data_IF_595859807527
#
_entry.id   IF_595859807527
#
_cell.length_a   1.000
_cell.length_b   1.000
_cell.length_c   1.000
_cell.angle_alpha   90.00
_cell.angle_beta   90.00
_cell.angle_gamma   90.00
#
_symmetry.space_group_name_H-M   'P 1'
#
loop_
_entity.id
_entity.type
_entity.pdbx_description
1 polymer ?
#
# COMPACT_ATOMS: atom_id res chain seq x y z
N UNK A 1 -10.45 -12.71 -23.91
CA UNK A 1 -11.35 -12.05 -25.01
C UNK A 1 -10.22 -12.43 -26.09
N UNK A 2 -9.06 -12.06 -26.67
CA UNK A 2 -8.48 -12.32 -28.18
C UNK A 2 -8.41 -13.74 -28.46
N UNK A 3 -7.47 -14.19 -26.87
CA UNK A 3 -7.44 -15.91 -26.83
C UNK A 3 -8.27 -16.57 -27.12
N UNK A 4 -9.85 -16.27 -26.32
CA UNK A 4 -10.78 -16.92 -27.15
C UNK A 4 -11.44 -16.63 -28.15
N UNK A 5 -11.52 -15.33 -28.92
CA UNK A 5 -11.76 -15.32 -30.21
C UNK A 5 -11.12 -16.41 -31.08
N UNK A 6 -9.30 -16.05 -31.01
CA UNK A 6 -8.76 -17.04 -31.63
C UNK A 6 -9.24 -18.50 -31.31
N UNK A 7 -9.72 -19.29 -30.36
CA UNK A 7 -9.97 -20.16 -30.56
C UNK A 7 -11.24 -20.49 -30.69
N UNK A 8 -11.94 -19.42 -30.92
CA UNK A 8 -13.37 -20.10 -31.95
C UNK A 8 -14.41 -19.82 -30.68
N UNK A 9 -14.38 -19.33 -29.23
CA UNK A 9 -15.14 -19.25 -28.28
C UNK A 9 -16.03 -18.17 -28.19
N UNK A 10 -15.51 -17.25 -29.00
CA UNK A 10 -16.09 -15.74 -29.21
C UNK A 10 -16.44 -15.14 -30.32
N UNK A 11 -17.26 -15.13 -30.77
CA UNK A 11 -18.33 -15.02 -32.13
C UNK A 11 -18.75 -13.00 -32.17
N UNK A 12 -17.45 -12.36 -31.42
CA UNK A 12 -17.92 -10.66 -30.95
C UNK A 12 -17.97 -10.35 -32.71
N UNK A 13 -18.64 -9.57 -33.11
CA UNK A 13 -19.11 -8.99 -34.10
C UNK A 13 -18.09 -8.21 -35.32
N UNK A 14 -16.89 -7.32 -34.34
CA UNK A 14 -15.52 -7.05 -34.81
C UNK A 14 -14.60 -7.33 -34.92
N UNK A 15 -13.74 -6.79 -35.22
CA UNK A 15 -12.70 -7.73 -35.89
C UNK A 15 -11.26 -7.44 -34.28
N UNK A 16 -10.41 -8.01 -34.58
CA UNK A 16 -9.11 -8.36 -33.91
C UNK A 16 -8.31 -6.70 -33.47
N UNK A 17 -8.59 -5.63 -34.63
CA UNK A 17 -8.08 -4.33 -34.71
C UNK A 17 -8.54 -4.06 -33.47
N UNK A 18 -9.87 -4.04 -33.84
CA UNK A 18 -10.51 -2.95 -32.45
C UNK A 18 -10.50 -3.41 -31.06
N UNK A 19 -9.88 -4.29 -30.91
CA UNK A 19 -9.16 -4.90 -29.27
C UNK A 19 -8.11 -3.89 -28.91
N UNK A 20 -7.43 -4.18 -30.35
CA UNK A 20 -6.07 -3.45 -30.15
C UNK A 20 -5.85 -2.10 -30.10
N UNK A 21 -7.13 -1.44 -30.91
CA UNK A 21 -7.48 0.29 -30.68
C UNK A 21 -8.38 0.76 -29.22
N UNK A 22 -8.53 0.01 -28.84
CA UNK A 22 -9.38 0.09 -27.54
C UNK A 22 -8.37 -0.26 -26.62
N UNK A 23 -7.71 -1.24 -26.54
CA UNK A 23 -6.07 -1.24 -25.51
C UNK A 23 -5.30 -0.18 -25.17
N UNK A 24 -4.90 0.45 -26.77
CA UNK A 24 -3.85 1.61 -27.12
C UNK A 24 -4.35 2.58 -26.42
N UNK A 25 -5.19 2.90 -26.61
CA UNK A 25 -6.03 4.17 -26.84
C UNK A 25 -5.30 4.83 -25.31
N UNK A 26 -4.78 5.92 -25.70
CA UNK A 26 -4.18 7.26 -24.41
C UNK A 26 -5.60 7.87 -23.69
N UNK A 27 -7.03 8.06 -24.08
CA UNK A 27 -7.72 8.79 -23.66
C UNK A 27 -8.59 7.78 -22.52
N UNK A 28 -8.40 6.50 -22.76
CA UNK A 28 -9.01 5.53 -21.45
C UNK A 28 -8.00 5.85 -20.30
N UNK A 29 -8.80 6.22 -19.34
CA UNK A 29 -8.26 6.43 -17.90
C UNK A 29 -8.45 4.68 -17.37
N UNK A 30 -7.62 3.58 -17.14
CA UNK A 30 -8.03 2.61 -16.95
C UNK A 30 -7.98 2.86 -15.25
N UNK A 31 -6.87 3.56 -14.41
CA UNK A 31 -7.31 3.60 -13.03
C UNK A 31 -8.44 4.17 -12.50
N UNK A 32 -9.27 5.45 -13.15
CA UNK A 32 -10.61 5.80 -13.33
C UNK A 32 -11.48 4.52 -12.80
N UNK A 33 -11.30 3.95 -14.16
CA UNK A 33 -12.24 3.02 -14.57
C UNK A 33 -12.40 1.71 -13.48
N UNK A 34 -11.02 1.19 -12.86
CA UNK A 34 -11.21 -0.07 -11.77
C UNK A 34 -11.72 0.69 -10.94
N UNK A 35 -11.40 2.14 -9.97
CA UNK A 35 -11.53 2.84 -9.27
C UNK A 35 -13.28 3.06 -9.26
N UNK A 36 -13.60 3.17 -9.93
CA UNK A 36 -15.56 3.12 -10.16
C UNK A 36 -16.00 1.73 -10.20
N UNK A 37 -15.31 0.70 -10.79
CA UNK A 37 -15.79 -0.69 -10.72
C UNK A 37 -15.89 -0.68 -9.36
N UNK A 38 -14.74 -0.97 -8.83
CA UNK A 38 -14.47 -1.13 -7.15
C UNK A 38 -15.86 -0.76 -6.13
N UNK A 39 -15.61 0.41 -6.66
CA UNK A 39 -16.84 1.14 -5.78
C UNK A 39 -18.17 0.97 -5.83
N UNK A 40 -18.47 0.48 -7.15
CA UNK A 40 -19.90 -0.02 -7.29
C UNK A 40 -19.97 -1.32 -6.94
N UNK A 41 -19.44 -2.24 -6.70
CA UNK A 41 -18.98 -3.56 -6.52
C UNK A 41 -19.22 -3.35 -4.75
N UNK A 42 -18.26 -2.54 -3.96
CA UNK A 42 -17.96 -2.37 -2.81
C UNK A 42 -19.17 -2.33 -2.05
N UNK A 43 -19.77 -0.48 -2.59
CA UNK A 43 -20.56 -0.02 -2.20
C UNK A 43 -22.34 -0.53 -2.31
N UNK A 44 -22.56 -0.92 -3.74
CA UNK A 44 -23.76 -1.66 -4.53
C UNK A 44 -23.90 -3.01 -3.41
N UNK A 45 -23.07 -3.46 -3.36
CA UNK A 45 -22.86 -5.11 -2.88
C UNK A 45 -22.21 -5.98 -1.91
N UNK A 46 -21.01 -5.18 -1.51
CA UNK A 46 -20.28 -6.03 -0.47
C UNK A 46 -20.67 -5.25 1.29
N UNK A 47 -20.86 -3.94 1.12
CA UNK A 47 -21.01 -3.26 2.14
C UNK A 47 -22.64 -4.00 2.81
N UNK A 48 -23.32 -3.81 1.98
CA UNK A 48 -25.06 -4.34 2.75
C UNK A 48 -24.83 -5.52 3.14
N UNK A 49 -23.60 -6.48 3.26
CA UNK A 49 -23.30 -8.03 3.14
C UNK A 49 -22.27 -7.62 4.76
N UNK A 50 -21.75 -6.49 5.15
CA UNK A 50 -20.72 -6.27 5.89
C UNK A 50 -21.06 -5.58 6.91
N UNK A 51 -21.31 -6.33 8.38
CA UNK A 51 -21.80 -5.68 9.85
C UNK A 51 -20.90 -4.62 9.70
N UNK A 52 -21.88 -3.77 10.67
CA UNK A 52 -20.82 -2.55 10.86
C UNK A 52 -19.38 -2.28 12.30
N UNK A 53 -19.37 -3.70 12.50
CA UNK A 53 -18.29 -4.34 13.84
C UNK A 53 -17.14 -4.95 12.56
N UNK A 54 -17.53 -5.30 12.04
CA UNK A 54 -16.33 -5.34 11.00
C UNK A 54 -15.01 -4.08 10.57
N UNK A 55 -14.07 -4.30 10.91
CA UNK A 55 -13.26 -3.29 10.62
C UNK A 55 -12.33 -3.84 8.64
N UNK A 56 -12.96 -2.78 7.71
CA UNK A 56 -13.00 -2.25 6.36
C UNK A 56 -11.93 -1.73 5.77
N UNK A 57 -10.86 -1.91 5.40
CA UNK A 57 -9.48 -1.58 5.57
C UNK A 57 -9.07 -1.72 3.60
N UNK A 58 -8.40 0.01 3.59
CA UNK A 58 -7.59 -0.01 2.16
C UNK A 58 -6.30 -0.90 2.67
N UNK A 59 -6.18 -1.87 1.95
CA UNK A 59 -4.76 -2.16 1.64
C UNK A 59 -3.63 -2.16 0.49
N UNK A 60 -2.28 -1.37 1.12
CA UNK A 60 -1.65 -1.53 0.30
C UNK A 60 -0.72 -2.67 -0.09
N UNK A 61 0.01 -2.91 -0.74
CA UNK A 61 1.00 -3.69 -0.96
C UNK A 61 1.88 -3.33 -2.27
N UNK A 62 3.32 -4.16 -2.34
CA UNK A 62 4.14 -3.50 -3.70
C UNK A 62 4.08 -5.14 -4.22
N UNK A 63 4.50 -4.95 -5.57
CA UNK A 63 4.72 -6.22 -6.40
C UNK A 63 5.60 -6.18 -7.39
N UNK A 64 6.68 -6.89 -7.39
CA UNK A 64 7.09 -6.94 -8.85
C UNK A 64 6.78 -7.61 -9.83
N UNK A 65 6.92 -6.50 -10.73
CA UNK A 65 6.04 -6.71 -11.84
C UNK A 65 7.03 -6.85 -13.11
N UNK A 66 8.02 -8.30 -13.41
CA UNK A 66 8.72 -8.54 -14.42
C UNK A 66 7.93 -8.05 -15.83
N UNK A 67 8.59 -7.72 -16.72
CA UNK A 67 8.12 -7.66 -18.35
C UNK A 67 8.84 -8.35 -19.19
N UNK A 68 8.48 -9.18 -19.73
CA UNK A 68 8.44 -9.57 -20.54
C UNK A 68 8.91 -8.57 -22.31
N UNK A 69 9.59 -7.93 -23.30
CA UNK A 69 9.97 -6.93 -23.97
C UNK A 69 10.36 -5.51 -23.87
N UNK A 70 10.46 -5.62 -22.31
CA UNK A 70 11.42 -4.45 -21.59
C UNK A 70 12.06 -3.44 -22.43
N UNK A 71 12.81 -4.04 -23.33
CA UNK A 71 13.45 -3.26 -24.61
C UNK A 71 12.81 -2.28 -25.35
N UNK A 72 11.39 -2.45 -25.25
CA UNK A 72 10.50 -1.57 -26.38
C UNK A 72 9.02 -0.81 -25.52
N UNK A 73 9.43 -1.22 -24.29
CA UNK A 73 8.58 -0.69 -22.77
C UNK A 73 9.29 0.62 -22.11
N UNK A 74 8.32 1.49 -22.74
CA UNK A 74 8.67 2.94 -21.84
C UNK A 74 8.93 2.49 -20.48
N UNK A 75 9.87 3.58 -19.65
CA UNK A 75 9.83 3.58 -18.67
C UNK A 75 10.10 2.73 -17.25
N UNK A 76 10.46 0.85 -18.22
CA UNK A 76 11.24 -0.22 -17.78
C UNK A 76 12.18 0.28 -16.81
N UNK A 77 12.61 -0.54 -15.64
CA UNK A 77 13.95 -0.58 -14.78
C UNK A 77 14.16 -1.66 -14.44
N UNK A 78 15.44 -1.70 -14.21
CA UNK A 78 16.32 -3.11 -13.28
C UNK A 78 15.67 -2.34 -12.15
N UNK A 79 14.83 -3.45 -11.34
CA UNK A 79 14.01 -3.39 -10.17
C UNK A 79 15.35 -4.85 -9.26
N UNK A 80 15.44 -4.75 -8.29
CA UNK A 80 16.35 -5.23 -7.02
C UNK A 80 15.05 -6.50 -6.40
N UNK A 81 14.95 -7.56 -6.81
CA UNK A 81 14.34 -9.02 -6.10
C UNK A 81 14.53 -9.16 -5.29
N UNK A 82 14.16 -8.70 -4.01
CA UNK A 82 14.56 -9.23 -2.49
C UNK A 82 14.53 -10.46 -1.99
N UNK A 83 13.01 -11.24 -3.27
CA UNK A 83 12.88 -12.69 -3.20
C UNK A 83 13.96 -13.54 -3.23
N UNK A 84 13.96 -13.31 -4.91
CA UNK A 84 15.01 -14.00 -5.72
C UNK A 84 16.95 -13.65 -5.88
N UNK A 85 16.84 -12.37 -4.94
CA UNK A 85 18.09 -11.85 -4.64
C UNK A 85 18.81 -11.45 -6.29
N UNK A 86 18.37 -11.23 -6.96
CA UNK A 86 18.67 -10.63 -8.34
C UNK A 86 17.71 -10.01 -9.09
N UNK A 87 18.68 -8.96 -9.89
CA UNK A 87 17.90 -7.97 -10.79
C UNK A 87 16.76 -8.62 -11.63
N UNK A 88 15.31 -7.46 -12.00
CA UNK A 88 14.69 -8.23 -12.87
C UNK A 88 14.98 -6.93 -13.33
N UNK A 89 13.75 -7.36 -14.47
CA UNK A 89 13.78 -6.21 -16.11
C UNK A 89 12.08 -5.75 -15.36
N UNK A 90 11.65 -4.54 -15.35
CA UNK A 90 9.76 -4.18 -15.19
C UNK A 90 9.79 -2.97 -14.25
N UNK A 91 8.97 -3.49 -13.79
CA UNK A 91 8.22 -1.83 -12.46
C UNK A 91 8.05 -2.86 -10.80
N UNK A 92 8.26 -1.88 -10.14
CA UNK A 92 7.33 -2.23 -8.66
C UNK A 92 6.18 -1.57 -9.32
N UNK A 93 4.97 -2.80 -8.56
CA UNK A 93 3.66 -2.41 -9.02
C UNK A 93 2.97 -2.10 -7.54
N UNK A 94 2.55 -0.93 -7.34
CA UNK A 94 1.99 -0.58 -6.00
C UNK A 94 0.57 -1.08 -6.53
N UNK A 95 0.33 -1.94 -5.62
CA UNK A 95 -1.50 -2.44 -5.43
C UNK A 95 -1.84 -1.79 -4.11
N UNK A 96 -3.54 -1.16 -4.84
CA UNK A 96 -4.55 -0.57 -3.60
C UNK A 96 -5.53 -1.66 -3.33
N UNK A 97 -6.11 -2.39 -2.56
CA UNK A 97 -7.38 -3.63 -2.49
C UNK A 97 -7.84 -2.74 -1.53
N UNK A 98 -9.37 -3.25 -1.32
CA UNK A 98 -10.60 -3.14 -0.48
C UNK A 98 -10.68 -4.55 0.13
N UNK A 99 -11.02 -4.37 1.62
CA UNK A 99 -11.14 -5.65 1.98
C UNK A 99 -12.02 -5.64 3.46
N UNK A 100 -13.20 -6.42 3.97
CA UNK A 100 -13.80 -6.72 5.36
C UNK A 100 -13.36 -7.64 6.16
N UNK A 101 -12.37 -8.02 5.57
CA UNK A 101 -11.16 -9.13 6.08
C UNK A 101 -12.12 -10.59 5.81
N UNK A 102 -12.99 -10.62 5.01
CA UNK A 102 -13.69 -11.91 4.58
C UNK A 102 -13.52 -11.62 3.06
N UNK A 103 -13.65 -11.13 2.24
CA UNK A 103 -14.05 -10.56 1.08
C UNK A 103 -12.67 -9.82 0.78
N UNK A 104 -12.15 -9.23 -0.55
CA UNK A 104 -11.34 -8.58 -1.20
C UNK A 104 -11.49 -8.22 -2.54
N UNK A 105 -11.64 -6.85 -2.45
CA UNK A 105 -11.68 -6.16 -3.79
C UNK A 105 -10.34 -5.08 -4.69
N UNK A 106 -10.06 -5.80 -5.51
CA UNK A 106 -8.67 -4.53 -5.94
C UNK A 106 -8.86 -3.69 -6.55
N UNK A 107 -8.94 -2.15 -5.96
CA UNK A 107 -9.27 -0.71 -6.60
C UNK A 107 -8.32 0.09 -7.78
N UNK A 108 -7.06 -0.62 -7.57
CA UNK A 108 -6.16 0.02 -8.14
C UNK A 108 -4.98 -0.53 -8.50
N UNK A 109 -3.91 0.27 -8.86
CA UNK A 109 -2.54 -0.39 -9.22
C UNK A 109 -1.66 0.59 -10.31
N UNK A 110 -0.39 1.03 -9.36
CA UNK A 110 0.02 1.97 -10.13
C UNK A 110 1.68 1.33 -10.42
N UNK A 111 1.99 1.54 -11.50
CA UNK A 111 3.79 0.69 -12.34
C UNK A 111 4.42 1.70 -11.55
N UNK A 112 5.52 1.84 -11.14
CA UNK A 112 6.40 2.70 -10.49
C UNK A 112 8.30 2.13 -10.98
N UNK A 113 8.25 2.95 -11.83
CA UNK A 113 9.86 2.76 -12.40
C UNK A 113 10.87 3.55 -11.26
N UNK A 114 12.09 3.52 -11.81
CA UNK A 114 13.16 3.67 -11.10
C UNK A 114 12.98 5.27 -10.78
N UNK A 115 13.36 5.70 -9.61
CA UNK A 115 13.95 6.81 -9.55
C UNK A 115 15.52 7.04 -9.87
N UNK A 116 16.19 6.43 -10.17
CA UNK A 116 17.80 6.44 -10.42
C UNK A 116 17.79 6.17 -11.89
N UNK A 117 17.95 7.38 -12.99
CA UNK A 117 17.87 6.78 -14.34
C UNK A 117 18.98 5.95 -15.04
N UNK A 118 19.97 5.72 -14.16
CA UNK A 118 20.41 4.13 -14.75
C UNK A 118 19.90 3.50 -14.83
N UNK A 119 18.92 3.23 -13.80
CA UNK A 119 18.22 2.10 -13.63
C UNK A 119 17.06 1.89 -14.64
N UNK A 120 17.04 2.86 -15.67
CA UNK A 120 15.85 2.99 -16.01
C UNK A 120 16.14 2.17 -17.45
N UNK A 121 15.98 1.35 -18.35
CA UNK A 121 15.53 0.84 -19.12
C UNK A 121 15.18 1.77 -20.94
N UNK A 122 15.81 1.61 -21.22
CA UNK A 122 15.40 2.24 -23.21
C UNK A 122 15.52 3.63 -23.32
N UNK A 123 14.49 4.57 -24.41
CA UNK A 123 14.86 5.64 -24.18
C UNK A 123 13.45 6.68 -23.84
N UNK A 124 13.71 7.14 -22.71
CA UNK A 124 12.26 7.66 -22.12
C UNK A 124 12.00 8.83 -23.57
N UNK A 125 10.28 8.65 -23.29
CA UNK A 125 10.28 10.26 -24.20
C UNK A 125 9.43 10.73 -22.86
N UNK A 126 9.64 11.97 -23.01
CA UNK A 126 8.92 13.38 -22.58
C UNK A 126 7.36 13.21 -22.78
N UNK A 127 6.81 11.99 -22.93
CA UNK A 127 5.56 11.92 -23.54
C UNK A 127 4.81 11.52 -22.03
N UNK A 128 3.66 12.53 -21.21
CA UNK A 128 2.85 11.87 -20.67
C UNK A 128 2.80 12.32 -19.03
N UNK A 129 2.35 13.20 -18.63
CA UNK A 129 2.09 14.10 -16.98
C UNK A 129 1.74 12.94 -16.30
N UNK A 130 0.98 11.70 -16.92
CA UNK A 130 0.44 10.58 -15.76
C UNK A 130 1.36 10.19 -15.22
N UNK A 131 2.70 9.87 -15.00
CA UNK A 131 3.56 9.31 -14.66
C UNK A 131 3.67 9.68 -13.02
N UNK A 132 3.20 9.09 -12.02
CA UNK A 132 3.38 9.09 -10.51
C UNK A 132 4.57 8.70 -9.64
N UNK A 133 5.51 9.73 -9.14
CA UNK A 133 6.31 9.52 -8.54
C UNK A 133 5.85 8.95 -7.29
N UNK A 134 7.20 8.11 -7.10
CA UNK A 134 6.95 6.73 -5.75
C UNK A 134 6.46 7.04 -4.65
N UNK A 135 6.76 8.40 -4.16
CA UNK A 135 6.39 8.41 -2.94
C UNK A 135 5.30 9.25 -2.74
N UNK A 136 4.25 9.67 -3.62
CA UNK A 136 3.17 10.26 -3.18
C UNK A 136 2.44 8.82 -3.32
N UNK A 137 2.49 8.53 -4.34
CA UNK A 137 1.18 7.16 -5.18
C UNK A 137 0.41 6.53 -4.21
N UNK A 138 0.62 6.30 -2.86
CA UNK A 138 -0.25 5.77 -2.04
C UNK A 138 -1.25 6.53 -1.15
N UNK A 139 -0.78 8.20 -1.45
CA UNK A 139 -2.00 9.15 -1.03
C UNK A 139 -2.65 9.41 -2.48
N UNK A 140 -2.08 9.54 -3.17
CA UNK A 140 -2.64 10.02 -4.81
C UNK A 140 -3.65 9.07 -5.15
N UNK A 141 -3.39 7.16 -4.48
CA UNK A 141 -4.52 6.51 -4.92
C UNK A 141 -5.53 6.45 -4.19
N UNK A 142 -5.52 6.92 -2.96
CA UNK A 142 -5.77 7.09 -1.78
C UNK A 142 -7.09 7.78 -1.78
N UNK A 143 -6.66 9.24 -2.39
CA UNK A 143 -7.50 10.25 -2.48
C UNK A 143 -8.48 10.43 -3.57
N UNK A 144 -8.20 9.45 -4.61
CA UNK A 144 -8.77 9.00 -6.23
C UNK A 144 -10.03 8.06 -5.38
N UNK A 145 -10.02 6.70 -4.39
CA UNK A 145 -10.93 6.05 -3.90
C UNK A 145 -11.66 6.85 -2.79
N UNK A 146 -11.51 7.51 -2.34
CA UNK A 146 -12.36 8.45 -1.44
C UNK A 146 -12.99 9.39 -1.95
N UNK A 147 -12.36 9.65 -3.36
CA UNK A 147 -12.78 11.04 -4.29
C UNK A 147 -14.04 10.19 -4.74
N UNK A 148 -13.85 8.75 -5.27
CA UNK A 148 -14.34 8.26 -5.71
C UNK A 148 -16.03 7.33 -5.43
N UNK A 149 -16.44 8.02 -3.86
CA UNK A 149 -16.64 7.05 -2.54
C UNK A 149 -16.62 6.15 -2.09
N UNK A 150 -15.50 5.55 -1.89
CA UNK A 150 -14.51 4.09 -1.33
C UNK A 150 -14.64 4.66 -0.07
N UNK A 151 -14.77 3.61 1.27
CA UNK A 151 -14.55 4.62 2.55
C UNK A 151 -14.32 3.27 3.26
N UNK A 152 -13.31 3.05 3.96
CA UNK A 152 -12.75 1.82 4.49
C UNK A 152 -12.85 2.32 6.59
N UNK A 153 -12.79 1.84 7.62
CA UNK A 153 -12.00 2.58 8.38
C UNK A 153 -10.74 2.46 8.53
N UNK A 154 -9.53 1.83 8.35
CA UNK A 154 -8.38 1.31 8.26
C UNK A 154 -7.65 1.66 7.12
N UNK A 155 -6.95 1.90 6.95
CA UNK A 155 -5.18 1.48 5.87
C UNK A 155 -4.42 0.96 6.58
N UNK A 156 -4.18 -0.41 5.87
CA UNK A 156 -3.04 -0.90 6.18
C UNK A 156 -1.96 -0.98 5.34
N UNK A 157 -0.94 -1.37 6.00
CA UNK A 157 0.21 -1.10 4.74
C UNK A 157 2.01 -2.01 6.20
N UNK A 158 2.60 -2.57 5.34
CA UNK A 158 3.60 -3.13 5.54
C UNK A 158 4.70 -2.00 5.67
N UNK A 159 6.00 -2.75 6.18
CA UNK A 159 7.19 -2.03 7.10
C UNK A 159 7.54 -1.26 5.72
N UNK A 160 7.52 -1.32 4.89
CA UNK A 160 7.92 -0.74 3.24
C UNK A 160 7.20 0.28 3.58
N UNK A 161 5.95 1.02 3.74
CA UNK A 161 5.19 2.20 3.97
C UNK A 161 4.88 2.81 5.27
N UNK A 162 5.89 2.19 6.26
CA UNK A 162 5.40 2.92 7.52
C UNK A 162 6.06 3.93 7.88
N UNK A 163 6.31 4.78 7.05
CA UNK A 163 7.26 5.95 7.39
C UNK A 163 6.14 7.00 7.84
N UNK A 164 6.27 7.69 9.05
CA UNK A 164 5.52 8.80 9.80
C UNK A 164 4.86 9.60 9.57
N UNK A 165 5.98 10.33 8.44
CA UNK A 165 5.02 11.14 7.64
C UNK A 165 3.55 11.22 6.58
N UNK A 166 3.68 10.07 5.99
CA UNK A 166 2.78 9.69 5.63
C UNK A 166 1.45 8.96 6.70
N UNK A 167 1.86 8.31 7.44
CA UNK A 167 0.81 7.49 8.52
C UNK A 167 0.38 8.95 8.86
N UNK A 168 0.74 10.29 9.29
CA UNK A 168 0.08 11.64 9.39
C UNK A 168 -0.58 12.03 8.22
N UNK A 169 -0.42 11.94 7.25
CA UNK A 169 -1.19 12.24 5.84
C UNK A 169 -2.38 11.56 5.86
N UNK A 170 -2.43 10.10 5.71
CA UNK A 170 -3.93 9.25 5.95
C UNK A 170 -4.50 9.54 7.28
N UNK A 171 -3.76 9.41 8.29
CA UNK A 171 -5.14 10.56 9.59
C UNK A 171 -5.34 11.88 9.06
N UNK A 172 -4.95 12.47 9.01
CA UNK A 172 -5.22 13.83 8.43
C UNK A 172 -6.44 13.92 7.51
N UNK A 173 -6.80 12.24 6.70
CA UNK A 173 -7.47 12.44 5.85
C UNK A 173 -9.32 11.30 6.46
N UNK A 174 -8.77 11.31 7.94
CA UNK A 174 -9.98 10.59 8.86
C UNK A 174 -10.01 9.63 8.97
N UNK A 175 -8.31 8.42 8.44
CA UNK A 175 -8.18 7.47 8.34
C UNK A 175 -7.71 6.99 9.55
N UNK A 176 -7.61 5.71 10.27
CA UNK A 176 -6.83 5.58 10.64
C UNK A 176 -6.12 4.34 10.39
N UNK A 177 -4.62 3.98 10.94
CA UNK A 177 -3.41 3.23 10.13
C UNK A 177 -3.16 2.22 11.05
N UNK A 178 -3.20 0.67 10.44
CA UNK A 178 -2.64 -0.14 11.22
C UNK A 178 -0.93 -0.43 10.20
N UNK A 179 -0.07 -0.33 10.85
CA UNK A 179 1.33 -0.42 9.92
C UNK A 179 2.41 -1.56 10.39
N UNK A 180 2.62 -2.20 10.44
CA UNK A 180 4.52 -2.70 10.71
C UNK A 180 5.43 -1.68 10.83
N UNK A 181 6.21 -1.87 11.54
CA UNK A 181 6.96 -0.81 12.23
C UNK A 181 8.63 -1.09 11.66
N UNK A 182 9.00 -0.44 11.02
CA UNK A 182 9.96 -1.10 10.38
C UNK A 182 11.18 -0.17 11.62
N UNK A 183 12.02 -1.85 11.98
CA UNK A 183 13.03 -1.17 13.27
C UNK A 183 14.32 -0.32 12.83
N UNK A 184 14.30 0.68 12.54
CA UNK A 184 15.42 1.24 11.97
C UNK A 184 15.71 2.79 13.02
N UNK A 185 17.27 2.91 13.51
CA UNK A 185 17.42 4.42 14.21
C UNK A 185 17.20 5.39 13.46
N UNK A 186 16.79 5.44 12.58
CA UNK A 186 16.28 6.92 11.52
C UNK A 186 15.07 6.97 11.69
N UNK A 187 13.84 5.93 12.10
CA UNK A 187 12.32 6.68 12.63
C UNK A 187 12.37 6.32 14.07
N UNK A 188 11.87 7.73 14.55
CA UNK A 188 11.41 8.01 15.80
C UNK A 188 10.63 8.65 15.83
N UNK A 189 9.76 8.49 17.13
CA UNK A 189 8.73 8.52 17.63
C UNK A 189 8.55 9.00 19.40
N UNK A 190 7.44 10.31 19.53
CA UNK A 190 7.73 10.70 20.44
C UNK A 190 7.05 10.02 21.51
N UNK A 191 7.76 9.50 23.06
CA UNK A 191 7.66 8.85 23.71
C UNK A 191 8.28 9.72 25.11
N UNK A 192 6.73 9.60 26.38
CA UNK A 192 7.05 10.55 27.44
C UNK A 192 8.21 11.64 27.12
N UNK A 193 7.65 12.48 26.45
CA UNK A 193 8.50 13.97 26.02
C UNK A 193 9.60 13.74 25.18
N UNK A 194 9.92 12.10 25.10
CA UNK A 194 11.57 12.05 24.54
C UNK A 194 11.31 11.16 22.72
N UNK A 195 12.20 11.61 21.80
CA UNK A 195 12.26 11.33 20.50
C UNK A 195 13.07 9.94 20.56
N UNK A 196 12.42 9.23 20.11
CA UNK A 196 12.98 7.62 20.54
C UNK A 196 12.87 6.36 19.51
N UNK A 197 13.62 5.94 19.14
CA UNK A 197 13.26 4.67 17.77
C UNK A 197 13.15 3.69 18.33
N UNK A 198 11.80 2.59 17.95
CA UNK A 198 11.43 1.11 18.36
C UNK A 198 12.20 0.75 19.35
N UNK A 199 13.30 0.51 18.99
CA UNK A 199 14.32 -0.53 20.16
C UNK A 199 14.13 0.32 21.21
N UNK A 200 14.84 1.44 21.28
CA UNK A 200 15.00 2.44 22.19
C UNK A 200 13.41 2.49 23.32
N UNK A 201 12.33 2.80 22.56
CA UNK A 201 11.51 2.40 23.54
C UNK A 201 11.11 0.92 23.86
N UNK A 202 10.85 -0.07 23.11
CA UNK A 202 11.25 -1.51 23.46
C UNK A 202 12.14 -1.76 24.78
N UNK A 203 13.45 -1.40 24.58
CA UNK A 203 14.77 -1.50 25.78
C UNK A 203 14.06 -0.84 26.83
N UNK A 204 13.80 0.56 26.74
CA UNK A 204 13.41 1.14 28.39
C UNK A 204 12.15 0.91 29.09
N UNK A 205 11.47 -0.24 28.33
CA UNK A 205 10.15 -0.41 28.66
C UNK A 205 10.08 -1.70 29.48
N UNK A 206 9.62 -2.09 30.38
CA UNK A 206 9.25 -3.33 30.99
C UNK A 206 7.68 -3.89 30.12
N UNK A 207 8.87 -5.24 29.78
CA UNK A 207 7.82 -6.46 29.02
C UNK A 207 7.10 -7.53 29.34
N UNK A 208 5.89 -7.56 29.44
CA UNK A 208 5.07 -9.05 29.66
C UNK A 208 5.66 -9.88 29.54
N UNK A 209 5.61 -10.80 31.04
CA UNK A 209 6.29 -11.83 31.30
C UNK A 209 5.68 -12.92 30.16
N UNK A 210 6.66 -14.45 30.67
CA UNK A 210 5.88 -15.92 30.71
C UNK A 210 5.90 -16.06 28.70
N UNK A 211 4.67 -16.66 28.42
CA UNK A 211 5.06 -17.30 27.21
C UNK A 211 3.88 -16.09 26.11
N UNK A 212 3.84 -14.58 26.72
CA UNK A 212 2.72 -14.10 26.17
C UNK A 212 3.13 -13.53 24.81
N UNK A 213 2.21 -13.47 23.88
CA UNK A 213 2.10 -13.25 22.62
C UNK A 213 2.37 -11.68 22.21
N UNK A 214 1.63 -11.19 22.86
CA UNK A 214 2.28 -9.56 23.33
C UNK A 214 3.41 -9.19 24.20
N UNK A 215 4.71 -8.22 23.94
CA UNK A 215 5.50 -8.20 24.67
C UNK A 215 5.18 -6.77 25.32
N UNK A 216 4.88 -5.76 24.38
CA UNK A 216 4.91 -4.51 24.81
C UNK A 216 3.51 -3.60 23.89
N UNK A 217 2.89 -2.44 24.69
CA UNK A 217 2.13 -2.03 24.18
C UNK A 217 2.13 -0.56 24.81
N UNK A 218 2.38 0.91 23.77
CA UNK A 218 2.59 2.01 24.41
C UNK A 218 2.13 3.28 23.72
N UNK A 219 1.49 4.43 24.29
CA UNK A 219 0.80 5.05 23.75
C UNK A 219 2.30 5.85 23.23
N UNK A 220 2.53 6.09 22.01
CA UNK A 220 3.09 7.44 20.95
C UNK A 220 2.62 8.20 20.83
N UNK A 221 3.34 9.56 19.77
CA UNK A 221 2.98 10.14 18.98
C UNK A 221 3.70 10.41 17.85
N UNK A 222 3.45 9.99 16.71
CA UNK A 222 3.51 9.99 15.11
C UNK A 222 3.90 11.44 14.45
N UNK A 223 4.66 11.86 13.73
CA UNK A 223 5.20 12.98 13.17
C UNK A 223 5.64 13.64 14.02
N UNK A 224 5.76 14.79 13.24
CA UNK A 224 7.12 16.38 13.77
C UNK A 224 5.77 17.75 13.12
N UNK A 225 5.52 18.30 14.45
CA UNK A 225 4.47 19.45 13.88
C UNK A 225 5.18 20.21 12.77
N UNK A 226 6.79 20.61 13.14
CA UNK A 226 7.60 21.22 11.78
C UNK A 226 7.61 20.60 10.32
N UNK A 227 7.37 19.26 10.17
CA UNK A 227 7.18 18.85 9.34
C UNK A 227 6.43 18.48 8.51
N UNK A 228 5.16 17.56 9.18
CA UNK A 228 4.27 17.03 8.84
C UNK A 228 2.30 17.80 9.29
N UNK A 229 3.13 19.15 10.01
CA UNK A 229 1.78 20.10 10.34
C UNK A 229 1.11 19.80 11.54
N UNK A 230 1.40 18.34 11.53
CA UNK A 230 0.60 17.71 12.72
C UNK A 230 1.01 16.58 13.84
N UNK A 231 1.01 15.91 14.64
CA UNK A 231 1.04 15.35 15.67
C UNK A 231 0.06 14.56 15.84
N UNK A 232 0.29 12.88 15.74
CA UNK A 232 -0.85 12.07 15.89
C UNK A 232 -0.84 11.18 17.11
N UNK A 233 -1.45 10.80 17.67
CA UNK A 233 -1.18 9.99 18.74
C UNK A 233 -1.72 8.74 17.78
N UNK A 234 -0.56 7.59 18.90
CA UNK A 234 -0.49 6.09 18.20
C UNK A 234 -0.36 5.21 19.18
N UNK A 235 -0.43 3.80 18.91
CA UNK A 235 -0.39 3.07 19.80
C UNK A 235 0.87 1.98 18.94
N UNK A 236 1.90 1.84 19.84
CA UNK A 236 2.98 0.90 19.37
C UNK A 236 3.00 -0.68 20.00
N UNK A 237 2.63 -1.80 18.94
CA UNK A 237 2.31 -3.08 19.89
C UNK A 237 3.52 -3.82 19.58
N UNK A 238 4.36 -4.59 20.13
CA UNK A 238 5.66 -5.40 19.96
C UNK A 238 4.88 -6.72 20.29
N UNK A 239 4.89 -7.75 19.31
CA UNK A 239 4.32 -8.76 19.20
C UNK A 239 5.44 -10.00 19.29
N UNK A 240 5.53 -10.54 19.45
CA UNK A 240 6.40 -11.98 19.49
C UNK A 240 6.60 -12.34 18.03
N UNK A 241 7.99 -12.61 17.22
CA UNK A 241 7.85 -12.94 16.29
C UNK A 241 7.70 -14.68 15.66
N UNK A 242 6.86 -14.72 15.07
CA UNK A 242 6.09 -16.53 14.98
C UNK A 242 7.30 -16.80 14.46
N UNK A 243 7.92 -16.86 13.50
CA UNK A 243 8.92 -17.53 12.48
C UNK A 243 10.63 -17.63 13.12
N UNK A 244 10.77 -16.35 13.87
CA UNK A 244 11.89 -16.55 15.06
C UNK A 244 11.50 -15.52 16.56
N UNK A 245 11.38 -16.84 17.75
CA UNK A 245 10.67 -16.32 19.10
C UNK A 245 12.05 -15.83 19.49
N UNK A 246 13.33 -15.27 19.15
CA UNK A 246 13.72 -14.69 19.66
C UNK A 246 14.03 -13.24 19.36
N UNK A 247 13.39 -12.79 18.30
CA UNK A 247 13.05 -11.74 17.42
C UNK A 247 11.83 -11.04 17.94
N UNK A 248 11.34 -10.05 17.48
CA UNK A 248 9.78 -9.41 17.99
C UNK A 248 9.31 -8.98 16.35
N UNK A 249 8.27 -8.10 16.42
CA UNK A 249 7.93 -7.28 15.29
C UNK A 249 6.97 -6.48 15.83
N UNK A 250 7.17 -5.06 15.60
CA UNK A 250 6.38 -3.93 16.38
C UNK A 250 5.25 -3.47 15.28
N UNK A 251 4.53 -3.37 15.38
CA UNK A 251 3.17 -2.92 14.82
C UNK A 251 2.86 -1.06 14.86
N UNK A 252 2.52 -0.31 14.47
CA UNK A 252 1.47 0.46 14.92
C UNK A 252 0.24 1.19 14.55
N UNK A 253 -0.48 1.37 15.35
CA UNK A 253 -2.23 1.68 15.39
C UNK A 253 -2.42 3.02 15.82
N UNK A 254 -2.79 3.99 14.81
CA UNK A 254 -3.63 5.48 14.76
C UNK A 254 -4.77 5.52 15.88
N UNK A 255 -5.84 4.13 15.97
CA UNK A 255 -6.92 4.05 16.66
C UNK A 255 -6.84 3.81 17.99
N UNK A 256 -6.60 4.74 18.75
CA UNK A 256 -6.24 4.09 20.33
C UNK A 256 -7.32 3.70 21.56
N UNK A 257 -8.85 3.35 20.92
CA UNK A 257 -9.50 2.88 20.94
C UNK A 257 -9.43 1.32 21.30
N UNK A 258 -8.73 0.35 20.24
CA UNK A 258 -8.42 -0.67 20.00
C UNK A 258 -7.69 -1.20 20.75
N UNK A 259 -8.11 -2.34 21.74
CA UNK A 259 -7.06 -2.42 22.71
C UNK A 259 -6.11 -3.99 22.48
N UNK A 260 -5.66 -4.48 23.13
CA UNK A 260 -4.58 -5.81 22.67
C UNK A 260 -5.62 -7.07 22.41
N UNK A 261 -6.54 -7.14 22.96
CA UNK A 261 -7.49 -8.32 23.62
C UNK A 261 -8.81 -8.97 22.37
#
# INVERSE_FOLDING_TARGET
>A
MYMQQKYGKCTAGFSKNTYYRFMQNPHINWLRLTILLAERIVNGHLKDLTSDQRADCFVFDDSLYSRTGYKKTELAAKVFDHVSMTYKKGFRMMTMGWTDGSSFVPIASSLLSSKNDQNVIGTTKKINKRTIKGDHVVIQLLDQALKAGLTAKYVMFDTWFSNPHQIVQISQRGLNVIAMVKKSSKITYEFEGKRMNVKQIFNACKKRRGRSRYLLSVPVKVGDLAKDGAQIDARIVCVRNRSNRKDWIALICTDMTIDEN
#
